data_IF_217574005435
#
_entry.id   IF_217574005435
#
_cell.length_a   1.000
_cell.length_b   1.000
_cell.length_c   1.000
_cell.angle_alpha   90.00
_cell.angle_beta   90.00
_cell.angle_gamma   90.00
#
_symmetry.space_group_name_H-M   'P 1'
#
loop_
_entity.id
_entity.type
_entity.pdbx_description
1 polymer ?
#
# COMPACT_ATOMS: atom_id res chain seq x y z
N UNK A 1 -64.62 -55.42 -23.14
CA UNK A 1 -65.82 -55.29 -24.40
C UNK A 1 -64.69 -54.69 -25.74
N UNK A 2 -64.27 -55.21 -26.49
CA UNK A 2 -64.50 -55.89 -27.95
C UNK A 2 -64.04 -54.80 -28.98
N UNK A 3 -63.76 -55.22 -29.61
CA UNK A 3 -62.70 -56.31 -30.59
C UNK A 3 -62.05 -55.96 -31.74
N UNK A 4 -61.40 -57.08 -31.92
CA UNK A 4 -60.78 -57.47 -33.15
C UNK A 4 -60.87 -56.71 -34.25
N UNK A 5 -59.85 -56.91 -34.64
CA UNK A 5 -59.87 -57.47 -36.21
C UNK A 5 -58.22 -56.96 -37.18
N UNK A 6 -57.40 -58.06 -37.70
CA UNK A 6 -56.63 -58.73 -38.42
C UNK A 6 -56.87 -58.01 -39.91
N UNK A 7 -55.83 -57.56 -40.36
CA UNK A 7 -55.47 -57.84 -41.90
C UNK A 7 -53.79 -57.99 -42.05
N UNK A 8 -53.49 -59.19 -43.33
CA UNK A 8 -52.10 -59.23 -43.20
C UNK A 8 -52.20 -58.66 -44.54
N UNK A 9 -51.21 -58.55 -45.21
CA UNK A 9 -50.42 -58.62 -46.49
C UNK A 9 -49.09 -58.32 -47.07
N UNK A 10 -48.18 -58.96 -47.39
CA UNK A 10 -47.10 -58.40 -48.21
C UNK A 10 -45.93 -58.04 -47.89
N UNK A 11 -44.88 -59.24 -47.95
CA UNK A 11 -43.18 -59.38 -48.15
C UNK A 11 -42.81 -58.46 -48.84
N UNK A 12 -41.68 -57.26 -48.87
CA UNK A 12 -41.04 -57.18 -50.06
C UNK A 12 -39.93 -57.12 -49.27
N UNK A 13 -38.64 -57.89 -49.35
CA UNK A 13 -37.69 -57.98 -49.46
C UNK A 13 -36.58 -56.96 -50.16
N UNK A 14 -36.31 -55.96 -49.61
CA UNK A 14 -35.42 -55.23 -49.79
C UNK A 14 -33.76 -55.66 -49.87
N UNK A 15 -32.85 -55.28 -50.70
CA UNK A 15 -31.69 -55.44 -50.44
C UNK A 15 -31.33 -54.56 -49.36
N UNK A 16 -29.85 -55.07 -48.92
CA UNK A 16 -29.02 -53.92 -47.96
C UNK A 16 -28.02 -53.26 -48.58
N UNK A 17 -28.34 -51.25 -48.51
CA UNK A 17 -27.46 -50.69 -48.92
C UNK A 17 -25.73 -51.07 -48.10
N UNK A 18 -24.97 -50.69 -48.58
CA UNK A 18 -23.83 -50.79 -48.29
C UNK A 18 -23.39 -49.57 -47.02
N UNK A 19 -22.97 -50.26 -46.12
CA UNK A 19 -22.77 -49.04 -44.71
C UNK A 19 -21.28 -48.27 -45.92
N UNK A 20 -22.33 -46.88 -45.86
CA UNK A 20 -20.85 -46.06 -45.71
C UNK A 20 -19.94 -45.82 -44.61
N UNK A 21 -18.88 -46.11 -45.05
CA UNK A 21 -17.95 -46.10 -43.61
C UNK A 21 -17.56 -44.64 -43.75
N UNK A 22 -18.09 -44.10 -42.72
CA UNK A 22 -17.79 -42.24 -42.54
C UNK A 22 -16.30 -42.15 -42.30
N UNK A 23 -15.39 -41.76 -43.07
CA UNK A 23 -14.74 -41.50 -42.63
C UNK A 23 -14.28 -40.18 -41.53
N UNK A 24 -13.78 -40.98 -40.39
CA UNK A 24 -13.35 -39.97 -39.86
C UNK A 24 -12.67 -38.82 -39.85
N UNK A 25 -13.39 -37.30 -39.45
CA UNK A 25 -12.49 -36.21 -39.81
C UNK A 25 -11.20 -35.82 -38.87
N UNK A 26 -10.64 -35.34 -39.47
CA UNK A 26 -9.44 -34.96 -38.51
C UNK A 26 -10.02 -33.66 -37.25
N UNK A 27 -11.08 -34.26 -36.92
CA UNK A 27 -11.50 -32.97 -35.77
C UNK A 27 -11.22 -33.57 -35.00
N UNK A 28 -11.58 -35.24 -34.26
CA UNK A 28 -11.46 -35.15 -33.08
C UNK A 28 -10.27 -35.28 -32.13
N UNK A 29 -9.10 -35.53 -33.08
CA UNK A 29 -7.96 -35.61 -32.25
C UNK A 29 -7.57 -34.24 -32.24
N UNK A 30 -7.69 -33.46 -33.55
CA UNK A 30 -7.39 -31.53 -32.94
C UNK A 30 -8.12 -30.83 -31.86
N UNK A 31 -9.33 -31.72 -31.86
CA UNK A 31 -10.56 -31.03 -30.55
C UNK A 31 -9.87 -31.66 -28.85
N UNK A 32 -9.59 -33.44 -29.32
CA UNK A 32 -8.84 -33.52 -27.78
C UNK A 32 -7.26 -32.83 -28.00
N UNK A 33 -6.76 -32.33 -28.49
CA UNK A 33 -5.40 -31.84 -28.05
C UNK A 33 -5.50 -30.71 -28.01
N UNK A 34 -6.61 -29.74 -28.36
CA UNK A 34 -6.95 -28.62 -28.14
C UNK A 34 -7.17 -28.20 -26.53
N UNK A 35 -8.40 -29.33 -26.09
CA UNK A 35 -8.64 -29.57 -24.87
C UNK A 35 -7.49 -29.58 -23.42
N UNK A 36 -6.55 -30.89 -23.96
CA UNK A 36 -5.53 -31.01 -23.42
C UNK A 36 -4.26 -29.65 -23.46
N UNK A 37 -4.51 -29.09 -24.21
CA UNK A 37 -3.68 -27.80 -23.69
C UNK A 37 -4.52 -26.74 -23.08
N UNK A 38 -5.74 -26.30 -23.37
CA UNK A 38 -6.24 -25.70 -22.62
C UNK A 38 -6.22 -25.62 -21.20
N UNK A 39 -6.66 -27.14 -20.78
CA UNK A 39 -6.61 -27.79 -19.36
C UNK A 39 -4.85 -27.46 -18.98
N UNK A 40 -3.98 -27.91 -19.54
CA UNK A 40 -2.87 -27.38 -19.47
C UNK A 40 -2.55 -26.30 -18.85
N UNK A 41 -2.65 -25.21 -19.57
CA UNK A 41 -2.49 -23.75 -19.44
C UNK A 41 -3.52 -23.19 -18.07
N UNK A 42 -4.94 -23.71 -17.96
CA UNK A 42 -5.47 -23.65 -16.68
C UNK A 42 -4.99 -23.86 -15.78
N UNK A 43 -4.48 -25.08 -15.54
CA UNK A 43 -3.34 -25.81 -14.38
C UNK A 43 -2.45 -24.95 -14.18
N UNK A 44 -1.57 -24.27 -15.32
CA UNK A 44 -0.56 -23.46 -15.11
C UNK A 44 -1.09 -22.64 -14.14
N UNK A 45 -1.87 -21.66 -15.11
CA UNK A 45 -2.44 -19.96 -14.27
C UNK A 45 -2.61 -20.41 -12.64
N UNK A 46 -3.56 -21.77 -12.88
CA UNK A 46 -4.50 -21.75 -11.29
C UNK A 46 -2.78 -21.98 -9.98
N UNK A 47 -1.60 -22.59 -10.81
CA UNK A 47 -0.23 -22.73 -10.03
C UNK A 47 0.15 -21.77 -9.57
N UNK A 48 0.02 -20.34 -10.73
CA UNK A 48 0.66 -19.51 -10.52
C UNK A 48 0.14 -18.38 -9.44
N UNK A 49 -1.32 -19.13 -9.64
CA UNK A 49 -1.98 -17.77 -9.21
C UNK A 49 -2.18 -18.28 -7.51
N UNK A 50 -2.44 -19.43 -7.30
CA UNK A 50 -2.32 -20.05 -6.08
C UNK A 50 -0.98 -20.05 -4.99
N UNK A 51 -1.67 -19.27 -4.20
CA UNK A 51 -0.45 -19.34 -2.75
C UNK A 51 -1.60 -19.38 -1.34
N UNK A 52 -0.62 -20.70 -0.69
CA UNK A 52 -1.61 -20.56 0.47
C UNK A 52 -1.33 -19.64 1.23
N UNK A 53 -2.32 -19.28 1.79
CA UNK A 53 -2.80 -18.03 3.01
C UNK A 53 -3.49 -18.34 4.50
N UNK A 54 -3.06 -17.19 5.09
CA UNK A 54 -3.31 -18.28 6.36
C UNK A 54 -5.16 -17.98 6.32
N UNK A 55 -5.62 -18.88 7.57
CA UNK A 55 -7.18 -18.71 7.50
C UNK A 55 -7.35 -17.66 7.50
N UNK A 56 -7.18 -16.60 8.56
CA UNK A 56 -7.63 -15.25 8.60
C UNK A 56 -7.97 -14.41 7.53
N UNK A 57 -7.49 -14.97 6.56
CA UNK A 57 -7.45 -13.84 5.58
C UNK A 57 -8.71 -13.69 5.26
N UNK A 58 -9.64 -12.91 4.80
CA UNK A 58 -11.22 -12.76 4.01
C UNK A 58 -11.57 -13.26 2.82
N UNK A 59 -10.83 -12.55 2.06
CA UNK A 59 -11.01 -12.79 0.40
C UNK A 59 -9.76 -13.40 0.01
N UNK A 60 -9.23 -14.53 0.63
CA UNK A 60 -8.05 -15.17 0.08
C UNK A 60 -8.20 -15.65 -1.67
N UNK A 61 -9.18 -15.57 -2.53
CA UNK A 61 -9.21 -15.81 -4.04
C UNK A 61 -8.55 -14.52 -4.43
N UNK A 62 -9.43 -13.34 -3.72
CA UNK A 62 -9.39 -12.01 -4.71
C UNK A 62 -7.88 -11.76 -4.37
N UNK A 63 -7.28 -12.07 -3.14
CA UNK A 63 -6.03 -11.60 -2.43
C UNK A 63 -4.88 -12.00 -3.29
N UNK A 64 -4.93 -13.67 -3.70
CA UNK A 64 -4.31 -14.42 -4.67
C UNK A 64 -4.25 -13.45 -6.34
N UNK A 65 -5.96 -13.28 -6.81
CA UNK A 65 -5.61 -12.83 -8.06
C UNK A 65 -5.25 -11.55 -7.91
N UNK A 66 -5.44 -10.65 -7.30
CA UNK A 66 -4.71 -9.55 -7.11
C UNK A 66 -3.21 -9.52 -6.45
N UNK A 67 -2.94 -10.31 -5.91
CA UNK A 67 -1.14 -10.70 -5.74
C UNK A 67 -0.68 -11.18 -7.24
N UNK A 68 -0.67 -12.20 -7.43
CA UNK A 68 -0.54 -12.90 -9.53
C UNK A 68 -0.46 -11.46 -10.09
N UNK A 69 -1.66 -10.35 -10.18
CA UNK A 69 -1.69 -9.40 -11.31
C UNK A 69 -0.30 -8.72 -10.83
N UNK A 70 0.10 -8.38 -9.33
CA UNK A 70 0.75 -7.31 -8.92
C UNK A 70 2.47 -8.11 -9.17
N UNK A 71 2.27 -9.54 -9.04
CA UNK A 71 4.07 -10.00 -9.75
C UNK A 71 3.94 -10.42 -10.85
N UNK A 72 2.72 -10.17 -11.98
CA UNK A 72 2.92 -10.38 -13.17
C UNK A 72 3.60 -9.05 -13.65
N UNK A 73 2.85 -8.08 -13.24
CA UNK A 73 3.35 -6.55 -13.99
C UNK A 73 4.93 -6.48 -13.49
N UNK A 74 5.51 -6.78 -11.97
CA UNK A 74 6.97 -6.26 -11.54
C UNK A 74 8.00 -7.21 -12.26
N UNK A 75 7.44 -8.46 -12.89
CA UNK A 75 8.58 -8.92 -13.77
C UNK A 75 8.56 -8.60 -15.20
N UNK A 76 7.03 -8.12 -15.44
CA UNK A 76 7.13 -7.26 -16.98
C UNK A 76 8.14 -5.98 -16.79
N UNK A 77 8.48 -5.55 -15.78
CA UNK A 77 8.92 -4.59 -15.67
C UNK A 77 10.55 -4.44 -15.75
N UNK A 78 10.44 -5.74 -14.58
CA UNK A 78 11.79 -5.85 -14.38
C UNK A 78 12.58 -6.54 -15.77
N UNK A 79 11.65 -7.37 -16.43
CA UNK A 79 12.20 -7.46 -18.11
C UNK A 79 13.02 -6.78 -18.52
N UNK A 80 11.87 -5.38 -18.71
CA UNK A 80 12.01 -4.09 -19.32
C UNK A 80 13.24 -3.69 -18.73
N UNK A 81 13.64 -3.49 -17.77
CA UNK A 81 14.77 -3.04 -16.83
C UNK A 81 15.79 -3.98 -17.17
N UNK A 82 15.88 -4.77 -17.07
CA UNK A 82 17.02 -6.00 -17.63
C UNK A 82 17.50 -6.01 -19.08
N UNK A 83 16.60 -5.43 -19.99
CA UNK A 83 16.84 -5.72 -21.18
C UNK A 83 17.04 -3.87 -21.51
N UNK A 84 17.48 -2.99 -20.44
CA UNK A 84 18.00 -1.64 -20.93
C UNK A 84 16.98 -0.62 -21.69
N UNK A 85 15.39 -1.24 -21.42
CA UNK A 85 14.53 -0.38 -22.24
C UNK A 85 14.05 0.82 -21.36
N UNK A 86 14.08 0.41 -19.74
CA UNK A 86 13.16 1.83 -18.95
C UNK A 86 13.82 1.44 -17.56
N UNK A 87 13.86 2.31 -16.34
CA UNK A 87 13.62 1.84 -15.20
C UNK A 87 12.64 0.83 -14.34
N UNK A 88 12.76 -0.31 -13.97
CA UNK A 88 11.83 -0.87 -13.84
C UNK A 88 10.67 -0.33 -12.28
N UNK A 89 10.90 1.24 -12.06
CA UNK A 89 10.06 1.64 -11.47
C UNK A 89 9.11 2.50 -12.47
N UNK A 90 10.03 2.85 -13.59
CA UNK A 90 9.12 3.90 -14.63
C UNK A 90 7.69 3.10 -15.25
N UNK A 91 8.57 1.36 -15.40
CA UNK A 91 7.52 0.66 -16.76
C UNK A 91 6.75 0.26 -15.39
N UNK A 92 6.77 -0.19 -14.17
CA UNK A 92 5.45 -0.46 -13.52
C UNK A 92 4.65 0.36 -13.06
N UNK A 93 5.17 1.35 -13.49
CA UNK A 93 3.96 2.84 -12.52
C UNK A 93 3.35 3.39 -14.01
N UNK A 94 4.17 2.99 -15.41
CA UNK A 94 3.45 2.90 -16.64
C UNK A 94 2.26 2.28 -16.70
N UNK A 95 2.33 0.71 -16.42
CA UNK A 95 1.50 -0.24 -16.37
C UNK A 95 0.06 -0.05 -15.23
N UNK A 96 0.35 0.07 -14.00
CA UNK A 96 -0.46 0.60 -13.21
C UNK A 96 -1.37 1.70 -13.45
N UNK A 97 -0.46 3.11 -13.82
CA UNK A 97 -1.38 3.89 -14.68
C UNK A 97 -2.36 3.93 -16.00
N UNK A 98 -1.51 2.93 -16.69
CA UNK A 98 -2.57 2.28 -17.83
C UNK A 98 -4.01 1.87 -17.37
N UNK A 99 -4.32 1.25 -16.08
CA UNK A 99 -5.35 0.29 -15.85
C UNK A 99 -5.87 1.24 -14.99
N UNK A 100 -5.45 2.20 -14.26
CA UNK A 100 -6.06 2.86 -13.20
C UNK A 100 -6.38 4.62 -13.16
N UNK A 101 -5.59 4.95 -14.43
CA UNK A 101 -5.35 6.33 -14.15
C UNK A 101 -6.90 7.08 -14.66
N UNK A 102 -7.66 7.91 -14.08
CA UNK A 102 -9.03 8.53 -14.09
C UNK A 102 -8.66 10.14 -13.92
N UNK A 103 -8.88 11.06 -15.02
CA UNK A 103 -8.71 12.65 -14.73
C UNK A 103 -9.80 12.74 -13.36
N UNK A 104 -9.30 14.14 -13.02
CA UNK A 104 -10.44 14.87 -11.66
C UNK A 104 -11.63 15.00 -12.42
N UNK A 105 -12.84 14.38 -11.69
CA UNK A 105 -14.51 14.73 -12.10
C UNK A 105 -14.79 14.60 -10.60
N UNK A 106 -15.57 15.92 -10.68
CA UNK A 106 -16.58 16.32 -9.50
C UNK A 106 -18.19 15.87 -10.01
N UNK A 107 -18.70 15.19 -8.28
CA UNK A 107 -19.56 15.34 -8.28
C UNK A 107 -20.88 16.49 -7.58
N UNK A 108 -22.33 16.02 -7.61
CA UNK A 108 -22.76 17.33 -7.01
C UNK A 108 -22.23 17.59 -5.59
N UNK A 109 -22.07 16.37 -5.08
CA UNK A 109 -21.58 16.57 -3.64
C UNK A 109 -19.95 17.06 -3.00
N UNK A 110 -19.32 16.39 -4.19
CA UNK A 110 -17.74 17.15 -4.40
C UNK A 110 -16.89 17.48 -5.51
N UNK A 111 -16.50 19.03 -4.92
CA UNK A 111 -15.40 19.76 -6.28
C UNK A 111 -14.53 18.65 -5.81
N UNK A 112 -14.02 18.42 -7.32
CA UNK A 112 -12.40 18.07 -7.51
C UNK A 112 -12.19 18.70 -8.48
N UNK A 113 -10.86 19.61 -8.04
CA UNK A 113 -9.93 20.45 -8.95
C UNK A 113 -8.29 19.98 -8.94
N UNK A 114 -7.36 19.86 -9.48
CA UNK A 114 -6.24 19.93 -9.47
C UNK A 114 -5.62 21.09 -9.82
N UNK A 115 -4.49 21.28 -8.50
CA UNK A 115 -3.79 22.45 -9.00
C UNK A 115 -2.69 22.80 -8.33
N UNK A 116 -1.86 23.64 -8.30
CA UNK A 116 -0.33 23.52 -7.46
C UNK A 116 -0.24 23.86 -6.38
N UNK A 117 0.72 23.78 -5.16
CA UNK A 117 0.80 24.35 -4.13
C UNK A 117 2.39 24.31 -4.13
N UNK A 118 3.02 25.65 -4.87
CA UNK A 118 4.31 26.29 -4.67
C UNK A 118 5.01 25.21 -5.21
N UNK A 119 4.54 24.89 -6.13
CA UNK A 119 5.47 24.26 -7.36
C UNK A 119 5.07 22.36 -7.11
N UNK A 120 4.18 22.03 -6.28
CA UNK A 120 4.17 20.61 -6.30
C UNK A 120 2.43 20.29 -6.75
N UNK A 121 2.29 19.56 -7.01
CA UNK A 121 1.04 19.23 -7.87
C UNK A 121 0.18 18.85 -7.01
N UNK A 122 -1.21 19.08 -7.18
CA UNK A 122 -2.39 19.28 -5.85
C UNK A 122 -3.41 18.57 -5.79
N UNK A 123 -4.09 17.60 -5.93
CA UNK A 123 -5.82 17.14 -6.42
C UNK A 123 -6.26 17.88 -4.98
N UNK A 124 -7.50 18.70 -4.82
CA UNK A 124 -8.34 18.62 -4.26
C UNK A 124 -9.57 18.91 -4.18
N UNK A 125 -10.34 17.82 -3.01
CA UNK A 125 -11.69 17.09 -3.35
C UNK A 125 -12.22 18.75 -2.06
N UNK A 126 -13.55 19.69 -2.49
CA UNK A 126 -13.89 19.89 -1.77
C UNK A 126 -15.45 19.76 -1.56
N UNK A 127 -15.98 19.32 -0.23
CA UNK A 127 -17.50 18.74 0.24
C UNK A 127 -17.97 20.38 0.26
N UNK A 128 -19.43 19.80 -0.03
CA UNK A 128 -20.36 21.34 -0.15
C UNK A 128 -20.40 21.52 1.42
N UNK A 129 -20.53 22.63 1.55
CA UNK A 129 -20.30 23.72 2.94
C UNK A 129 -21.64 23.26 3.37
N UNK A 130 -21.28 23.14 4.36
CA UNK A 130 -22.71 22.80 6.18
C UNK A 130 -23.03 24.80 6.73
N UNK A 131 -24.15 24.94 6.65
CA UNK A 131 -24.63 26.07 7.04
C UNK A 131 -23.93 26.31 8.69
N UNK A 132 -23.99 25.01 9.10
CA UNK A 132 -23.75 25.12 10.45
C UNK A 132 -22.67 25.26 11.43
N UNK A 133 -21.42 24.98 9.81
CA UNK A 133 -20.08 25.26 10.09
C UNK A 133 -19.79 25.46 9.32
N UNK A 134 -19.33 26.59 8.73
CA UNK A 134 -18.67 27.67 7.93
C UNK A 134 -17.28 27.47 7.30
N UNK A 135 -16.40 27.13 8.45
CA UNK A 135 -15.17 26.83 8.48
C UNK A 135 -15.49 25.25 8.21
N UNK A 136 -14.37 24.31 7.29
CA UNK A 136 -13.90 23.13 7.01
C UNK A 136 -13.04 22.51 7.81
N UNK A 137 -13.03 21.19 8.33
CA UNK A 137 -12.16 20.59 8.57
C UNK A 137 -11.50 20.60 7.50
N UNK A 138 -9.74 20.04 7.44
CA UNK A 138 -9.05 19.75 6.72
C UNK A 138 -8.23 18.06 6.83
N UNK A 139 -8.23 17.44 5.94
CA UNK A 139 -7.05 16.56 5.71
C UNK A 139 -6.07 16.88 4.76
N UNK A 140 -5.07 16.62 5.13
CA UNK A 140 -3.34 16.41 3.85
C UNK A 140 -3.39 15.68 3.96
N UNK A 141 -3.63 14.69 2.78
CA UNK A 141 -3.44 13.11 2.40
C UNK A 141 -2.42 12.93 1.95
N UNK A 142 -1.47 11.76 2.00
CA UNK A 142 -0.14 11.26 1.03
C UNK A 142 -0.13 10.29 0.88
N UNK A 143 0.06 9.84 -0.41
CA UNK A 143 -0.48 8.85 -1.03
C UNK A 143 1.03 7.55 -0.77
N UNK A 144 0.16 6.44 -0.65
CA UNK A 144 1.28 5.36 -0.88
C UNK A 144 2.17 4.88 -2.11
N UNK A 145 2.96 3.97 -2.56
CA UNK A 145 3.02 3.53 -3.42
C UNK A 145 4.59 3.73 -3.25
N UNK A 146 5.53 3.04 -2.33
CA UNK A 146 6.85 2.82 -2.28
C UNK A 146 7.44 4.26 -2.84
N UNK A 147 7.16 5.36 -2.82
CA UNK A 147 8.12 6.42 -2.95
C UNK A 147 7.87 6.99 -4.82
N UNK A 148 7.43 5.74 -5.60
CA UNK A 148 7.51 5.51 -6.94
C UNK A 148 6.25 5.68 -7.86
N UNK A 149 5.40 4.78 -6.94
CA UNK A 149 4.29 4.65 -7.64
C UNK A 149 2.66 5.41 -8.09
N UNK A 150 2.44 5.93 -8.83
CA UNK A 150 1.05 6.81 -8.35
C UNK A 150 0.13 6.10 -7.68
N UNK A 151 -0.10 6.54 -6.69
CA UNK A 151 -1.68 5.99 -6.58
C UNK A 151 -2.67 6.97 -6.50
N UNK A 152 -2.71 8.14 -6.69
CA UNK A 152 -3.38 8.99 -6.62
C UNK A 152 -4.68 8.88 -8.19
N UNK A 153 -3.80 8.24 -8.79
CA UNK A 153 -4.41 8.09 -10.09
C UNK A 153 -5.07 7.03 -10.05
N UNK A 154 -4.91 6.67 -8.84
CA UNK A 154 -5.65 5.35 -8.85
C UNK A 154 -7.44 5.53 -8.52
N UNK A 155 -7.38 5.34 -8.59
CA UNK A 155 -9.26 5.55 -8.31
C UNK A 155 -9.38 4.71 -6.45
N UNK A 156 -8.62 4.27 -6.25
CA UNK A 156 -8.85 3.75 -5.20
C UNK A 156 -8.72 5.23 -4.10
N UNK A 157 -7.83 5.78 -4.39
CA UNK A 157 -7.18 6.69 -3.55
C UNK A 157 -8.21 7.63 -3.44
N UNK A 158 -9.08 7.91 -4.51
CA UNK A 158 -10.05 8.76 -4.87
C UNK A 158 -11.17 8.50 -4.16
N UNK A 159 -11.44 7.45 -4.12
CA UNK A 159 -12.08 6.50 -3.50
C UNK A 159 -12.07 7.00 -2.16
N UNK A 160 -10.99 6.64 -1.62
CA UNK A 160 -10.71 6.55 -0.37
C UNK A 160 -11.49 8.28 0.34
N UNK A 161 -10.85 9.21 -0.97
CA UNK A 161 -10.94 10.44 -0.41
C UNK A 161 -12.16 11.41 -0.65
N UNK A 162 -12.89 10.73 -1.65
CA UNK A 162 -14.35 10.73 -1.57
C UNK A 162 -14.87 10.36 -0.60
N UNK A 163 -14.72 9.36 -0.26
CA UNK A 163 -15.38 8.71 1.31
C UNK A 163 -15.47 9.91 2.03
N UNK A 164 -14.30 10.27 2.17
CA UNK A 164 -13.62 10.73 3.24
C UNK A 164 -14.25 12.52 3.45
N UNK A 165 -14.30 12.61 2.28
CA UNK A 165 -14.96 14.11 2.02
C UNK A 165 -16.53 14.07 2.15
N UNK A 166 -16.90 13.05 1.56
CA UNK A 166 -18.17 13.09 2.00
C UNK A 166 -18.30 12.91 3.72
N UNK A 167 -17.85 12.37 4.27
CA UNK A 167 -18.25 12.41 5.85
C UNK A 167 -17.69 13.68 6.35
N UNK A 168 -16.38 14.01 6.20
CA UNK A 168 -16.35 15.15 6.83
C UNK A 168 -15.94 15.64 5.97
N UNK A 169 -16.57 16.70 5.33
CA UNK A 169 -16.00 17.80 4.56
C UNK A 169 -14.80 18.24 4.45
N UNK A 170 -14.25 17.63 4.54
CA UNK A 170 -12.79 17.85 4.22
C UNK A 170 -12.20 18.23 3.01
N UNK A 171 -11.55 18.66 3.37
CA UNK A 171 -10.33 19.08 1.96
C UNK A 171 -9.47 18.21 2.01
N UNK A 172 -9.45 17.45 1.43
CA UNK A 172 -8.10 16.46 1.20
C UNK A 172 -7.49 16.73 -0.02
N UNK A 173 -5.93 17.17 0.23
CA UNK A 173 -5.13 17.60 -0.97
C UNK A 173 -4.35 15.89 -1.03
N UNK A 174 -4.26 15.85 -1.80
CA UNK A 174 -3.47 14.73 -1.90
C UNK A 174 -2.42 14.92 -2.86
N UNK A 175 -1.25 15.24 -2.13
CA UNK A 175 -0.43 15.39 -2.41
C UNK A 175 0.28 14.75 -3.74
N UNK A 176 0.44 14.84 -4.61
CA UNK A 176 1.27 14.29 -5.80
C UNK A 176 2.49 15.08 -5.97
N UNK A 177 3.62 14.12 -4.33
CA UNK A 177 4.91 14.76 -4.43
C UNK A 177 5.73 13.46 -5.69
N UNK A 178 6.97 14.14 -6.22
CA UNK A 178 7.58 13.25 -7.46
C UNK A 178 8.09 12.62 -6.60
N UNK A 179 8.58 11.39 -7.88
CA UNK A 179 8.48 10.03 -7.62
C UNK A 179 9.92 9.52 -7.86
N UNK A 180 10.52 8.62 -7.23
CA UNK A 180 11.70 7.61 -7.85
C UNK A 180 11.61 7.12 -9.39
N UNK A 181 12.20 6.57 -10.06
CA UNK A 181 13.40 7.07 -9.90
C UNK A 181 13.81 8.95 -10.68
N UNK A 182 12.50 9.42 -10.84
CA UNK A 182 12.75 10.81 -11.36
C UNK A 182 13.96 11.89 -10.45
N UNK A 183 13.48 11.57 -9.25
CA UNK A 183 14.15 11.97 -8.10
C UNK A 183 14.40 11.21 -6.70
N UNK A 184 15.25 11.36 -5.79
CA UNK A 184 15.15 10.71 -4.45
C UNK A 184 15.32 11.16 -3.29
N UNK A 185 15.01 10.36 -2.34
CA UNK A 185 15.44 10.84 -1.16
C UNK A 185 16.21 11.87 -1.09
N UNK A 186 16.07 13.54 -0.57
CA UNK A 186 15.31 13.91 0.57
C UNK A 186 14.05 14.85 -0.02
N UNK A 187 14.04 14.43 -1.88
CA UNK A 187 12.93 15.56 -2.53
C UNK A 187 11.72 15.01 -2.17
N UNK A 188 10.94 13.91 -2.14
CA UNK A 188 10.06 13.62 -1.57
C UNK A 188 9.58 14.16 -0.19
N UNK A 189 10.30 14.07 1.07
CA UNK A 189 9.87 14.73 2.15
C UNK A 189 9.59 16.72 1.79
N UNK A 190 10.88 16.75 1.26
CA UNK A 190 10.50 17.63 0.54
C UNK A 190 9.79 18.69 -0.18
N UNK A 191 9.30 18.19 -0.82
CA UNK A 191 7.81 18.29 -1.19
C UNK A 191 6.49 18.16 -0.62
N UNK A 192 6.24 17.46 -0.05
CA UNK A 192 4.96 17.15 1.19
C UNK A 192 5.16 18.37 1.91
N UNK A 193 6.34 18.57 2.53
CA UNK A 193 6.44 19.85 3.52
C UNK A 193 6.21 20.90 2.80
N UNK A 194 6.95 21.65 1.91
CA UNK A 194 6.56 22.69 1.03
C UNK A 194 5.08 22.82 0.83
N UNK A 195 4.48 21.83 0.20
CA UNK A 195 3.13 21.96 0.00
C UNK A 195 2.11 22.18 1.25
N UNK A 196 2.53 21.24 2.31
CA UNK A 196 1.46 21.81 3.30
C UNK A 196 1.59 22.83 4.26
N UNK A 197 3.31 23.32 3.82
CA UNK A 197 3.68 25.18 4.55
C UNK A 197 2.49 25.57 3.50
N UNK A 198 2.53 25.53 2.24
CA UNK A 198 2.12 26.60 0.97
C UNK A 198 0.41 26.50 2.10
N UNK A 199 -0.23 25.03 1.93
CA UNK A 199 -1.49 24.77 2.52
C UNK A 199 -1.76 25.59 3.58
N UNK A 200 -1.10 25.88 4.65
CA UNK A 200 -1.23 26.05 6.14
C UNK A 200 -0.96 28.07 6.19
N UNK A 201 -0.69 28.56 5.31
CA UNK A 201 -0.76 30.15 5.26
C UNK A 201 -2.39 30.56 4.82
N UNK A 202 -2.47 31.47 5.98
CA UNK A 202 -3.56 32.15 5.97
C UNK A 202 -4.66 32.57 4.76
N UNK A 203 -3.66 32.68 3.72
CA UNK A 203 -4.92 33.44 2.79
C UNK A 203 -5.40 32.27 1.78
N UNK A 204 -4.45 31.12 2.12
CA UNK A 204 -4.48 29.73 1.36
C UNK A 204 -5.92 28.97 2.02
N UNK A 205 -5.84 29.36 3.89
CA UNK A 205 -6.78 28.54 4.43
C UNK A 205 -8.41 29.23 4.18
N UNK A 206 -8.34 30.80 3.93
CA UNK A 206 -9.26 31.55 3.85
C UNK A 206 -9.92 31.06 2.16
N UNK A 207 -9.06 31.14 1.33
CA UNK A 207 -9.70 30.43 0.11
C UNK A 207 -10.37 29.25 -0.18
N UNK A 208 -9.90 28.24 0.42
CA UNK A 208 -10.99 26.98 0.68
C UNK A 208 -11.93 26.96 2.23
N UNK A 209 -12.01 28.00 2.71
CA UNK A 209 -12.68 28.35 3.79
C UNK A 209 -12.71 27.24 4.91
N UNK A 210 -11.31 26.83 5.23
CA UNK A 210 -10.94 25.99 5.85
C UNK A 210 -10.75 26.76 7.74
N UNK A 211 -11.25 25.66 8.53
CA UNK A 211 -10.72 25.94 10.14
C UNK A 211 -9.30 25.98 10.32
N UNK A 212 -8.18 27.14 10.98
CA UNK A 212 -6.91 26.68 10.86
C UNK A 212 -6.57 25.54 11.62
N UNK A 213 -7.13 25.75 12.62
CA UNK A 213 -7.08 24.83 14.12
C UNK A 213 -7.96 23.16 14.16
N UNK A 214 -8.26 22.96 12.65
CA UNK A 214 -8.93 21.62 11.95
C UNK A 214 -8.27 21.26 11.03
N UNK A 215 -7.16 21.40 10.92
CA UNK A 215 -6.02 20.63 9.84
C UNK A 215 -5.11 19.40 10.49
N UNK A 216 -5.47 17.95 9.46
CA UNK A 216 -4.65 17.08 9.82
C UNK A 216 -4.22 16.41 8.86
N UNK A 217 -3.36 15.42 9.12
CA UNK A 217 -1.53 15.21 8.05
C UNK A 217 -1.94 13.51 8.04
N UNK A 218 -2.00 12.72 6.89
CA UNK A 218 -2.54 12.00 7.00
C UNK A 218 -1.55 11.26 5.68
N UNK A 219 -1.67 9.47 5.72
CA UNK A 219 -1.18 8.97 4.34
C UNK A 219 -1.36 7.30 4.64
N UNK A 220 -1.02 6.35 3.48
CA UNK A 220 -1.08 5.02 3.90
C UNK A 220 0.79 5.02 3.24
N UNK A 221 1.06 3.69 3.90
CA UNK A 221 2.75 3.16 3.43
C UNK A 221 3.29 4.11 3.15
N UNK A 222 4.07 4.27 1.95
CA UNK A 222 4.98 5.61 1.58
C UNK A 222 4.49 6.24 2.49
N UNK A 223 3.42 6.92 2.05
CA UNK A 223 2.23 8.19 2.47
C UNK A 223 2.97 8.60 3.73
N UNK A 224 2.30 6.87 4.60
CA UNK A 224 2.36 7.29 6.39
C UNK A 224 3.97 7.60 6.58
N UNK A 225 4.69 7.15 5.93
CA UNK A 225 6.20 7.57 6.46
C UNK A 225 6.53 9.01 6.20
N UNK A 226 6.04 9.93 4.70
CA UNK A 226 6.20 11.15 4.96
C UNK A 226 5.10 11.54 6.06
N UNK A 227 3.90 11.33 6.00
CA UNK A 227 3.43 11.67 6.77
C UNK A 227 3.92 12.23 8.17
N UNK A 228 4.40 10.75 9.09
CA UNK A 228 5.04 10.89 10.33
C UNK A 228 6.11 11.80 10.40
N UNK A 229 7.32 11.75 8.79
CA UNK A 229 8.41 12.68 8.77
C UNK A 229 7.86 14.18 9.07
N UNK A 230 6.85 14.04 8.18
CA UNK A 230 6.23 16.18 7.94
C UNK A 230 6.11 16.36 10.20
N UNK A 231 5.25 15.50 10.18
CA UNK A 231 4.54 15.87 11.38
C UNK A 231 6.23 16.38 12.72
N UNK A 232 6.89 15.59 12.60
CA UNK A 232 8.06 15.64 13.27
C UNK A 232 9.34 16.84 13.03
N UNK A 233 9.07 16.97 11.51
CA UNK A 233 9.58 18.19 11.37
C UNK A 233 8.95 19.91 11.61
N UNK A 234 7.56 19.73 11.51
CA UNK A 234 6.51 20.69 11.98
C UNK A 234 6.62 20.66 13.43
N UNK A 235 6.53 19.92 14.12
CA UNK A 235 6.89 19.92 15.70
C UNK A 235 8.16 20.60 16.41
N UNK A 236 8.81 20.41 15.69
CA UNK A 236 10.61 20.99 15.42
C UNK A 236 10.38 22.64 15.30
N UNK A 237 9.46 22.85 14.58
CA UNK A 237 10.00 24.58 13.90
C UNK A 237 9.05 25.02 14.49
N UNK A 238 9.19 26.11 15.63
CA UNK A 238 8.48 27.17 15.95
C UNK A 238 7.49 28.12 15.14
N UNK A 239 7.24 28.15 14.28
CA UNK A 239 6.28 28.61 13.37
C UNK A 239 5.50 27.31 13.07
N UNK A 240 5.47 26.78 13.08
CA UNK A 240 4.50 25.49 12.18
C UNK A 240 4.24 24.61 13.72
N UNK A 241 4.74 24.65 15.24
CA UNK A 241 3.98 24.00 16.02
C UNK A 241 3.10 24.07 16.35
N UNK A 242 2.28 23.18 16.54
CA UNK A 242 1.24 22.84 17.27
C UNK A 242 -0.01 23.12 15.94
N UNK A 243 0.44 23.24 14.81
CA UNK A 243 -0.57 23.63 13.38
C UNK A 243 -1.40 22.26 13.09
N UNK A 244 -0.74 21.07 12.94
CA UNK A 244 -1.50 20.15 13.03
C UNK A 244 -2.20 19.31 14.00
N UNK A 245 -3.80 19.19 14.06
CA UNK A 245 -4.37 18.80 14.99
C UNK A 245 -4.17 17.15 15.27
N UNK A 246 -4.19 16.22 14.14
CA UNK A 246 -3.78 15.28 14.36
C UNK A 246 -3.19 14.66 13.08
N UNK A 247 -1.77 13.67 13.76
CA UNK A 247 -1.82 12.35 12.06
C UNK A 247 -2.19 11.44 11.87
N UNK A 248 -2.64 10.59 10.83
CA UNK A 248 -3.32 9.70 10.90
C UNK A 248 -2.42 9.08 9.83
N UNK A 249 -1.53 7.77 10.61
CA UNK A 249 -0.90 6.67 9.66
C UNK A 249 -1.33 5.68 9.32
N UNK A 250 -1.53 4.95 8.37
CA UNK A 250 -2.53 3.64 7.51
C UNK A 250 -0.85 3.04 7.05
N UNK A 251 -1.14 2.27 8.16
CA UNK A 251 0.22 1.06 7.54
C UNK A 251 1.21 1.56 7.21
N UNK A 252 1.79 2.20 7.70
CA UNK A 252 3.01 3.22 7.62
C UNK A 252 4.57 1.98 7.60
N UNK A 253 5.63 2.93 7.08
CA UNK A 253 6.71 2.43 7.03
C UNK A 253 7.69 2.92 7.61
N UNK A 254 8.25 2.97 8.49
CA UNK A 254 9.21 4.09 9.64
C UNK A 254 10.77 3.49 9.99
N UNK A 255 10.98 2.19 9.37
CA UNK A 255 12.42 1.80 9.95
C UNK A 255 12.70 1.31 8.55
N UNK A 256 14.69 1.09 8.23
CA UNK A 256 14.68 0.47 7.48
C UNK A 256 16.27 -0.11 7.81
N UNK A 257 16.25 -0.06 9.45
CA UNK A 257 17.30 -1.15 10.04
C UNK A 257 17.36 -2.13 10.18
N UNK A 258 15.97 -2.51 10.59
CA UNK A 258 15.68 -4.37 11.23
C UNK A 258 15.04 -4.80 9.90
N UNK A 259 15.34 -5.39 9.19
CA UNK A 259 14.37 -5.93 8.16
C UNK A 259 13.73 -7.68 9.33
N UNK A 260 14.19 -7.97 10.35
CA UNK A 260 13.52 -9.09 10.98
C UNK A 260 13.12 -9.19 11.86
N UNK A 261 12.35 -8.13 12.04
CA UNK A 261 10.66 -7.90 13.12
C UNK A 261 10.11 -8.32 13.29
N UNK A 262 9.18 -9.38 14.11
CA UNK A 262 8.60 -10.52 14.09
C UNK A 262 7.39 -10.49 12.78
N UNK A 263 6.89 -8.98 12.44
CA UNK A 263 6.41 -9.21 11.38
C UNK A 263 6.76 -9.31 9.88
N UNK A 264 8.74 -8.65 9.64
CA UNK A 264 9.51 -9.23 8.75
C UNK A 264 9.34 -10.82 8.44
N UNK A 265 9.61 -11.53 9.60
CA UNK A 265 9.97 -12.98 9.56
C UNK A 265 8.34 -13.77 9.72
N UNK A 266 7.48 -13.29 9.98
CA UNK A 266 6.34 -14.25 9.91
C UNK A 266 5.96 -13.88 8.65
N UNK A 267 5.57 -12.61 7.82
CA UNK A 267 5.40 -12.13 6.43
C UNK A 267 6.39 -12.08 5.53
N UNK A 268 7.40 -12.64 5.57
CA UNK A 268 8.19 -12.45 4.65
C UNK A 268 7.94 -13.11 3.11
N UNK A 269 7.36 -13.71 3.04
CA UNK A 269 6.70 -14.08 1.61
C UNK A 269 4.99 -13.77 1.65
N UNK A 270 4.58 -12.84 2.22
CA UNK A 270 3.18 -12.41 2.15
C UNK A 270 2.78 -11.81 0.64
N UNK A 271 1.16 -11.65 0.19
CA UNK A 271 1.66 -11.11 -1.14
C UNK A 271 1.21 -9.45 -0.58
N UNK A 272 1.44 -9.26 -1.76
CA UNK A 272 1.58 -7.51 -2.20
C UNK A 272 2.60 -7.14 -1.93
N UNK A 273 3.24 -7.03 -0.87
CA UNK A 273 4.34 -6.76 -0.05
C UNK A 273 5.62 -8.04 0.25
N UNK A 274 5.82 -8.75 -0.32
CA UNK A 274 7.09 -9.22 0.79
C UNK A 274 8.09 -8.85 0.98
N UNK A 275 8.99 -9.42 2.12
CA UNK A 275 9.68 -8.12 2.74
C UNK A 275 11.15 -8.00 1.18
N UNK A 276 11.37 -8.81 0.65
CA UNK A 276 12.47 -8.39 -0.48
C UNK A 276 11.86 -7.05 -1.08
N UNK A 277 11.01 -7.50 -1.48
CA UNK A 277 9.94 -5.95 -2.45
C UNK A 277 10.33 -4.81 -1.59
N UNK A 278 9.72 -4.68 0.07
CA UNK A 278 9.96 -3.31 0.72
C UNK A 278 11.43 -3.18 0.60
N UNK A 279 12.21 -3.85 0.84
CA UNK A 279 14.00 -3.51 1.06
C UNK A 279 14.33 -3.10 -0.18
N UNK A 280 13.81 -3.64 -1.62
CA UNK A 280 14.00 -2.83 -2.98
C UNK A 280 14.05 -1.42 -2.91
N UNK A 281 12.57 -1.08 -2.50
CA UNK A 281 11.95 -0.01 -2.41
C UNK A 281 12.78 1.07 -1.84
N UNK A 282 13.10 0.42 -0.30
CA UNK A 282 14.24 1.25 0.13
C UNK A 282 15.53 1.83 -1.09
N UNK A 283 16.16 0.48 -1.15
CA UNK A 283 17.30 0.95 -1.67
C UNK A 283 16.63 1.76 -2.92
N UNK A 284 15.97 1.84 -3.72
CA UNK A 284 15.66 2.59 -5.04
C UNK A 284 15.30 4.15 -4.12
N UNK A 285 14.74 4.30 -3.43
CA UNK A 285 14.46 5.54 -2.62
C UNK A 285 15.20 6.35 -2.53
N UNK A 286 16.96 5.52 -2.12
CA UNK A 286 17.99 5.97 -2.04
C UNK A 286 18.69 6.10 -3.23
N UNK A 287 18.61 4.99 -4.07
CA UNK A 287 19.58 5.41 -5.71
C UNK A 287 20.17 4.51 -5.05
N UNK A 288 20.36 3.31 -4.26
CA UNK A 288 21.62 2.50 -3.53
C UNK A 288 21.78 1.38 -4.55
N UNK A 289 22.57 0.71 -4.42
CA UNK A 289 23.27 -0.40 -5.20
C UNK A 289 22.24 -1.61 -4.98
N UNK A 290 21.68 -2.37 -5.87
CA UNK A 290 20.74 -3.52 -5.39
C UNK A 290 21.80 -5.09 -5.04
N UNK A 291 22.49 -4.53 -5.22
CA UNK A 291 23.18 -5.76 -4.77
C UNK A 291 23.51 -5.83 -2.94
N UNK A 292 23.26 -4.54 -2.37
CA UNK A 292 22.82 -4.55 -0.97
C UNK A 292 21.60 -5.06 -0.54
N UNK A 293 20.60 -5.77 -1.06
CA UNK A 293 19.11 -6.21 -0.82
C UNK A 293 19.23 -7.14 0.26
N UNK A 294 20.65 -8.14 -0.54
CA UNK A 294 20.44 -9.27 0.42
C UNK A 294 21.13 -9.37 1.71
N UNK A 295 21.58 -8.41 1.87
CA UNK A 295 22.51 -8.34 2.79
C UNK A 295 21.92 -7.32 3.87
N UNK A 296 20.73 -6.49 3.58
CA UNK A 296 20.12 -5.81 4.22
C UNK A 296 18.68 -6.64 5.09
N UNK A 297 18.46 -7.73 3.85
CA UNK A 297 17.32 -8.71 4.53
C UNK A 297 17.76 -9.63 5.46
N UNK A 298 19.32 -9.84 5.85
CA UNK A 298 19.32 -10.32 6.86
C UNK A 298 20.38 -9.49 8.18
N UNK A 299 20.00 -7.81 8.14
CA UNK A 299 20.51 -7.30 8.91
C UNK A 299 22.21 -7.14 8.86
N UNK A 300 22.65 -7.39 8.00
CA UNK A 300 24.08 -7.01 7.48
C UNK A 300 24.42 -5.47 7.52
N UNK A 301 23.49 -4.87 7.66
CA UNK A 301 24.22 -3.40 7.28
C UNK A 301 23.86 -2.80 8.54
N UNK A 302 23.45 -3.15 9.73
CA UNK A 302 22.91 -3.09 10.70
C UNK A 302 23.86 -3.96 12.27
N UNK A 303 24.86 -4.33 11.39
CA UNK A 303 25.68 -5.50 12.84
C UNK A 303 26.13 -4.57 13.61
N UNK A 304 27.26 -5.49 14.68
CA UNK A 304 27.61 -4.28 15.83
C UNK A 304 28.53 -3.93 15.37
N UNK A 305 29.69 -4.36 14.11
CA UNK A 305 30.67 -3.74 14.03
C UNK A 305 30.05 -2.52 13.20
N UNK A 306 29.08 -2.40 12.76
CA UNK A 306 28.46 -0.99 12.62
C UNK A 306 28.06 -0.25 13.55
N UNK A 307 28.85 0.71 14.74
CA UNK A 307 28.23 1.07 15.60
C UNK A 307 26.82 2.23 15.77
N UNK A 308 27.12 2.83 14.61
CA UNK A 308 26.47 4.39 14.37
C UNK A 308 24.66 3.38 14.05
N UNK A 309 24.93 2.34 12.91
CA UNK A 309 23.45 2.08 13.03
C UNK A 309 22.98 0.73 14.19
N UNK A 310 23.92 -0.06 14.55
CA UNK A 310 23.44 -0.37 15.38
C UNK A 310 23.09 0.42 16.85
N UNK A 311 23.53 1.52 17.14
CA UNK A 311 22.96 2.21 18.20
C UNK A 311 21.62 2.65 17.71
N UNK A 312 21.57 3.15 16.72
CA UNK A 312 20.07 3.75 16.05
C UNK A 312 19.04 2.32 16.38
N UNK A 313 19.65 1.32 15.79
CA UNK A 313 18.37 0.09 15.87
C UNK A 313 18.56 -0.29 17.55
N UNK A 314 18.88 0.08 18.37
CA UNK A 314 18.45 -0.47 19.65
C UNK A 314 17.14 0.58 20.12
N UNK A 315 16.96 2.01 19.08
CA UNK A 315 15.74 2.82 19.35
C UNK A 315 14.64 1.30 19.32
N UNK A 316 14.88 0.63 18.66
CA UNK A 316 13.69 -0.67 17.29
C UNK A 316 13.71 -1.81 18.61
N UNK A 317 13.90 -1.71 19.78
CA UNK A 317 14.04 -2.92 20.26
C UNK A 317 13.02 -3.18 20.53
N UNK A 318 12.53 -4.52 19.73
CA UNK A 318 11.41 -4.92 19.59
C UNK A 318 10.46 -6.42 20.58
N UNK A 319 11.32 -6.40 21.23
CA UNK A 319 11.64 -7.01 22.66
C UNK A 319 10.85 -6.39 23.55
N UNK A 320 11.20 -5.10 23.66
CA UNK A 320 10.39 -4.24 24.48
C UNK A 320 9.38 -3.51 24.38
N UNK A 321 9.30 -3.67 23.22
CA UNK A 321 8.41 -2.34 22.58
C UNK A 321 7.05 -2.98 21.88
N UNK A 322 7.24 -4.26 21.22
CA UNK A 322 6.35 -5.43 20.96
C UNK A 322 5.53 -5.81 22.08
N UNK A 323 3.98 -6.49 22.04
CA UNK A 323 3.30 -7.21 23.05
C UNK A 323 4.31 -8.72 22.74
N UNK A 324 4.05 -9.49 24.53
CA UNK A 324 4.61 -10.97 24.26
C UNK A 324 3.90 -11.89 23.42
N UNK A 325 2.52 -11.62 22.74
CA UNK A 325 2.04 -12.52 22.07
C UNK A 325 2.52 -12.45 20.64
N UNK A 326 3.29 -11.08 20.34
CA UNK A 326 3.48 -11.14 18.79
C UNK A 326 4.93 -11.90 19.12
N UNK A 327 6.10 -11.23 20.12
CA UNK A 327 7.35 -11.71 20.27
C UNK A 327 7.95 -13.24 20.36
N UNK A 328 6.48 -13.50 20.86
CA UNK A 328 7.20 -14.97 22.04
C UNK A 328 7.85 -16.16 20.99
N UNK A 329 7.45 -15.92 19.74
CA UNK A 329 7.47 -16.90 19.00
C UNK A 329 8.95 -16.66 17.65
N UNK A 330 9.76 -15.50 18.24
CA UNK A 330 10.88 -14.89 16.89
C UNK A 330 11.80 -14.78 17.98
N UNK A 331 12.79 -14.63 17.13
CA UNK A 331 14.30 -14.04 18.04
C UNK A 331 14.69 -12.86 17.42
N UNK A 332 15.42 -12.32 17.82
CA UNK A 332 16.30 -10.59 16.94
C UNK A 332 17.09 -11.61 16.33
N UNK A 333 17.61 -10.84 15.15
CA UNK A 333 18.21 -11.32 14.06
C UNK A 333 19.40 -9.71 14.44
N UNK A 334 20.88 -10.53 14.71
CA UNK A 334 21.85 -9.33 15.00
C UNK A 334 23.03 -10.25 14.74
N UNK A 335 24.10 -9.59 13.51
CA UNK A 335 24.93 -10.15 12.93
C UNK A 335 26.26 -9.43 13.54
N UNK A 336 27.02 -9.96 13.92
CA UNK A 336 28.45 -9.28 14.71
C UNK A 336 29.36 -8.74 13.88
N UNK A 337 29.62 -9.54 12.39
CA UNK A 337 30.46 -8.64 11.53
C UNK A 337 29.32 -8.17 10.21
N UNK A 338 29.62 -7.25 9.46
CA UNK A 338 28.37 -7.35 8.11
C UNK A 338 29.35 -6.16 7.14
N UNK A 339 28.49 -5.50 6.52
CA UNK A 339 28.65 -4.86 5.30
C UNK A 339 28.51 -3.54 6.01
N UNK A 340 30.05 -2.90 6.10
CA UNK A 340 29.61 -0.92 6.33
C UNK A 340 29.60 -0.55 5.48
N UNK A 341 29.89 -0.63 4.51
CA UNK A 341 29.80 -0.09 3.14
C UNK A 341 27.99 -0.02 2.84
N UNK A 342 27.13 -0.26 3.12
CA UNK A 342 25.70 -0.35 3.23
C UNK A 342 25.49 1.00 3.49
N UNK A 343 26.05 1.16 4.55
CA UNK A 343 25.62 2.25 5.42
C UNK A 343 26.83 3.59 5.26
N UNK A 344 28.00 3.49 4.55
CA UNK A 344 28.59 4.60 4.17
C UNK A 344 28.27 5.11 2.99
N UNK A 345 27.88 4.29 1.83
CA UNK A 345 26.85 4.43 0.84
C UNK A 345 25.47 5.34 0.88
N UNK A 346 24.72 4.62 1.71
CA UNK A 346 23.35 5.30 1.64
C UNK A 346 23.13 5.94 3.16
N UNK A 347 23.86 6.46 3.90
CA UNK A 347 23.57 6.76 5.03
C UNK A 347 22.21 7.69 5.62
N UNK A 348 21.90 7.69 4.47
CA UNK A 348 19.50 8.30 4.44
C UNK A 348 19.36 7.50 5.62
N UNK A 349 19.49 5.67 5.41
CA UNK A 349 19.00 5.06 6.41
C UNK A 349 18.83 5.19 7.54
N UNK A 350 19.65 6.05 8.33
CA UNK A 350 20.43 6.22 9.67
C UNK A 350 19.02 7.75 9.67
N UNK A 351 18.56 8.49 8.61
CA UNK A 351 17.94 9.79 8.75
C UNK A 351 16.57 9.51 9.70
N UNK A 352 16.29 10.78 10.41
CA UNK A 352 14.26 10.09 10.68
C UNK A 352 13.47 10.73 10.03
N UNK A 353 13.85 11.81 8.75
CA UNK A 353 13.31 11.99 7.98
C UNK A 353 12.99 10.96 6.82
N UNK A 354 13.77 9.92 6.49
CA UNK A 354 13.68 8.67 6.19
C UNK A 354 12.68 7.34 6.85
N UNK A 355 13.44 7.25 7.95
CA UNK A 355 13.02 6.25 8.89
C UNK A 355 12.23 7.13 10.25
N UNK A 356 11.05 7.24 10.52
CA UNK A 356 10.39 8.56 11.74
C UNK A 356 10.49 7.77 13.23
N UNK A 357 10.57 6.17 13.08
CA UNK A 357 10.26 5.22 13.89
C UNK A 357 12.21 5.29 14.56
N UNK A 358 13.24 5.86 14.41
CA UNK A 358 14.10 6.25 14.85
C UNK A 358 14.88 7.67 15.26
N UNK A 359 13.59 8.69 15.38
CA UNK A 359 13.44 9.73 16.21
C UNK A 359 14.22 9.64 17.35
N UNK A 360 14.64 10.78 17.82
CA UNK A 360 15.10 10.75 19.30
C UNK A 360 13.11 11.17 20.12
N UNK A 361 13.66 10.24 21.49
CA UNK A 361 12.78 10.12 22.46
C UNK A 361 11.84 11.97 22.28
N UNK A 362 12.72 12.97 22.51
CA UNK A 362 12.59 14.33 22.77
C UNK A 362 11.83 14.79 21.22
N UNK A 363 12.09 14.17 20.48
CA UNK A 363 11.81 14.54 19.52
C UNK A 363 9.79 14.45 19.22
N UNK A 364 9.45 13.13 19.45
CA UNK A 364 8.94 12.53 19.54
C UNK A 364 7.55 13.02 20.58
N UNK A 365 7.60 13.79 21.87
CA UNK A 365 6.95 14.71 22.47
C UNK A 365 6.28 15.95 21.74
N UNK A 366 5.31 15.57 22.52
CA UNK A 366 4.37 17.34 21.53
C UNK A 366 4.16 16.65 20.28
N UNK A 367 4.02 15.53 20.13
CA UNK A 367 3.37 15.53 18.60
C UNK A 367 1.85 15.45 18.62
N UNK A 368 1.04 15.70 17.87
CA UNK A 368 -0.36 15.77 17.33
C UNK A 368 -0.87 14.58 18.00
N UNK A 369 -1.81 14.35 18.19
CA UNK A 369 -2.92 13.11 18.56
C UNK A 369 -2.85 12.03 17.44
N UNK A 370 -2.56 10.80 17.58
CA UNK A 370 -2.21 9.92 16.60
C UNK A 370 -2.82 8.92 16.17
N UNK A 371 -3.09 8.33 15.20
CA UNK A 371 -3.96 7.05 14.66
C UNK A 371 -3.15 6.29 14.18
N UNK A 372 -3.19 5.09 14.21
CA UNK A 372 -2.21 4.38 13.65
C UNK A 372 -2.69 2.74 13.32
N UNK A 373 -2.70 2.29 12.08
CA UNK A 373 -3.89 1.51 11.84
C UNK A 373 -2.32 0.19 10.98
N UNK A 374 -2.94 -0.93 11.66
CA UNK A 374 -1.82 -1.99 11.16
C UNK A 374 -2.71 -3.19 10.71
N UNK A 375 -1.50 -4.20 10.17
CA UNK A 375 -2.69 -5.37 9.46
C UNK A 375 -1.94 -6.37 9.55
N UNK A 376 -2.28 -7.71 9.95
CA UNK A 376 -1.65 -9.00 10.93
C UNK A 376 -1.16 -9.53 9.78
N UNK A 377 -1.22 -9.15 8.35
CA UNK A 377 -0.32 -10.03 7.53
C UNK A 377 0.61 -9.10 6.20
N UNK A 378 1.07 -8.54 7.35
CA UNK A 378 2.31 -7.15 6.52
C UNK A 378 3.50 -7.03 7.11
N UNK A 379 4.59 -6.93 6.57
CA UNK A 379 5.95 -6.93 7.15
C UNK A 379 6.24 -5.85 7.79
N UNK A 380 5.11 -4.30 7.61
CA UNK A 380 5.29 -3.59 8.16
C UNK A 380 4.54 -3.11 9.51
N UNK A 381 3.71 -4.73 9.89
CA UNK A 381 3.01 -4.40 11.15
C UNK A 381 3.90 -4.15 12.10
N UNK A 382 4.75 -4.37 13.02
CA UNK A 382 5.56 -3.75 13.42
C UNK A 382 6.26 -2.75 13.75
N UNK A 383 6.29 -2.10 12.43
CA UNK A 383 6.89 -0.54 12.81
C UNK A 383 5.69 0.12 13.17
N UNK A 384 4.70 -0.13 12.74
CA UNK A 384 3.01 0.66 13.36
C UNK A 384 2.86 0.51 14.80
N UNK A 385 2.85 -0.71 15.20
CA UNK A 385 3.14 -0.93 17.25
C UNK A 385 4.03 -0.17 17.48
N UNK A 386 4.85 -0.61 17.16
CA UNK A 386 6.36 0.01 18.06
C UNK A 386 6.69 1.87 17.80
N UNK A 387 6.20 2.38 16.88
CA UNK A 387 5.73 3.71 16.73
C UNK A 387 4.76 4.04 17.75
N UNK A 388 3.77 3.61 17.52
CA UNK A 388 1.99 3.75 18.61
C UNK A 388 3.16 3.95 19.89
N UNK A 389 3.99 2.45 20.52
CA UNK A 389 4.29 2.41 21.45
C UNK A 389 5.43 3.82 22.19
N UNK A 390 6.48 3.84 21.21
CA UNK A 390 7.28 5.05 21.15
C UNK A 390 6.72 6.00 21.99
N UNK A 391 5.45 6.71 20.62
CA UNK A 391 4.35 7.95 20.79
C UNK A 391 4.24 7.93 22.21
N UNK A 392 3.37 6.50 23.04
CA UNK A 392 2.80 6.61 24.06
C UNK A 392 3.77 6.55 25.34
N UNK A 393 4.96 6.40 24.98
CA UNK A 393 5.75 6.56 26.19
C UNK A 393 6.42 8.15 26.13
N UNK A 394 6.39 8.19 24.86
CA UNK A 394 6.36 9.92 24.97
C UNK A 394 5.16 10.82 25.41
N UNK A 395 4.11 10.38 25.66
CA UNK A 395 2.96 10.93 26.43
C UNK A 395 2.24 11.82 25.40
N UNK A 396 2.47 10.92 24.00
CA UNK A 396 1.16 11.17 23.13
C UNK A 396 -0.17 10.44 23.23
N UNK A 397 -1.20 10.99 22.94
CA UNK A 397 -2.53 10.55 22.64
C UNK A 397 -2.15 9.30 21.39
N UNK A 398 -2.23 8.26 21.44
CA UNK A 398 -2.26 7.19 20.36
C UNK A 398 -4.17 6.29 20.39
N UNK A 399 -4.33 5.94 18.99
CA UNK A 399 -5.18 5.16 19.18
C UNK A 399 -4.78 4.34 17.92
N UNK A 400 -4.18 2.89 18.21
CA UNK A 400 -3.84 1.50 17.48
C UNK A 400 -5.00 0.69 17.20
N UNK A 401 -5.03 1.03 15.12
CA UNK A 401 -6.46 0.23 15.27
C UNK A 401 -5.81 -1.01 14.14
N UNK A 402 -5.86 -2.00 14.70
CA UNK A 402 -5.28 -3.26 14.50
C UNK A 402 -6.38 -4.17 14.18
N UNK A 403 -6.10 -4.79 12.87
CA UNK A 403 -6.87 -5.48 11.50
C UNK A 403 -6.46 -7.15 11.51
N UNK A 404 -6.96 -8.31 12.06
CA UNK A 404 -6.27 -9.36 12.21
C UNK A 404 -6.26 -10.08 11.07
N UNK A 405 -7.48 -9.53 9.75
CA UNK A 405 -7.24 -10.17 8.32
C UNK A 405 -6.70 -9.39 7.74
N UNK A 406 -6.48 -8.17 8.22
CA UNK A 406 -5.89 -7.19 7.07
C UNK A 406 -4.82 -7.57 5.90
N UNK A 407 -4.20 -6.80 5.03
CA UNK A 407 -3.01 -7.48 4.47
C UNK A 407 -2.21 -5.79 4.04
N UNK A 408 -1.75 -5.76 3.56
CA UNK A 408 -0.68 -4.19 3.39
C UNK A 408 -1.15 -3.63 1.88
N UNK A 409 -2.39 -2.64 2.28
CA UNK A 409 -2.37 -2.10 1.13
C UNK A 409 -4.49 -2.27 0.84
N UNK A 410 -5.15 -2.97 2.15
CA UNK A 410 -6.14 -3.22 1.78
C UNK A 410 -7.15 -2.41 1.56
N UNK A 411 -6.83 -0.97 2.29
CA UNK A 411 -7.63 0.19 2.36
C UNK A 411 -8.04 0.59 1.10
N UNK A 412 -7.23 0.55 0.40
CA UNK A 412 -7.01 1.06 -1.41
C UNK A 412 -7.98 0.26 -2.05
N UNK A 413 -8.19 -0.99 -1.85
CA UNK A 413 -8.97 -2.06 -2.54
C UNK A 413 -10.39 -2.19 -2.18
N UNK A 414 -11.13 -1.02 -2.40
CA UNK A 414 -12.63 -1.05 -1.80
C UNK A 414 -13.63 -1.07 -2.58
N UNK A 415 -13.45 -1.46 -4.06
CA UNK A 415 -14.66 -0.88 -4.96
C UNK A 415 -14.40 -1.99 -6.30
N UNK A 416 -14.68 -2.56 -7.05
CA UNK A 416 -15.32 -3.14 -7.97
C UNK A 416 -13.74 -3.26 -8.89
N UNK A 417 -13.07 -4.24 -8.91
CA UNK A 417 -13.56 -5.93 -9.09
C UNK A 417 -12.60 -6.65 -7.92
N UNK A 418 -11.83 -5.46 -6.92
CA UNK A 418 -11.63 -6.09 -5.31
C UNK A 418 -12.54 -6.58 -4.30
N UNK A 419 -12.83 -5.19 -3.94
CA UNK A 419 -13.90 -5.09 -3.03
C UNK A 419 -13.85 -5.58 -1.91
N UNK A 420 -12.30 -5.99 -1.17
CA UNK A 420 -12.15 -6.78 0.01
C UNK A 420 -12.68 -6.27 1.32
N UNK A 421 -13.37 -7.34 1.94
CA UNK A 421 -14.33 -6.88 2.99
C UNK A 421 -13.24 -5.99 3.66
N UNK A 422 -12.29 -6.96 3.80
CA UNK A 422 -11.05 -5.74 5.32
C UNK A 422 -11.14 -4.36 4.79
N UNK A 423 -10.78 -4.39 3.45
CA UNK A 423 -10.91 -2.86 2.90
C UNK A 423 -11.92 -2.13 2.78
N UNK A 424 -12.74 -2.18 3.11
CA UNK A 424 -13.90 -1.32 3.86
C UNK A 424 -14.10 -1.48 4.91
N UNK A 425 -14.14 -2.04 6.07
CA UNK A 425 -14.02 -1.90 7.48
C UNK A 425 -12.82 -1.21 8.02
N UNK A 426 -11.55 -1.42 7.30
CA UNK A 426 -10.28 -0.58 7.39
C UNK A 426 -10.40 1.23 7.39
N UNK A 427 -11.27 1.12 5.97
CA UNK A 427 -11.46 2.64 5.53
C UNK A 427 -12.50 3.00 6.79
N UNK A 428 -13.69 2.25 7.12
CA UNK A 428 -14.94 3.04 7.81
C UNK A 428 -14.03 3.21 9.01
N UNK A 429 -13.43 2.60 9.68
CA UNK A 429 -12.94 2.79 10.70
C UNK A 429 -12.22 4.18 10.62
N UNK A 430 -10.72 4.15 10.34
CA UNK A 430 -10.59 5.14 9.88
C UNK A 430 -10.89 6.59 9.59
N UNK A 431 -12.03 6.76 9.04
CA UNK A 431 -13.31 7.46 8.56
C UNK A 431 -13.76 8.08 9.93
N UNK A 432 -14.12 7.43 10.41
CA UNK A 432 -15.19 7.37 11.89
C UNK A 432 -14.09 8.16 13.38
N UNK A 433 -12.83 7.12 12.85
CA UNK A 433 -12.14 8.09 14.02
C UNK A 433 -11.89 9.44 13.57
N UNK A 434 -11.58 9.74 12.22
CA UNK A 434 -11.10 11.22 11.62
C UNK A 434 -12.54 12.10 12.02
N UNK A 435 -13.30 11.87 11.75
CA UNK A 435 -14.85 12.67 12.62
C UNK A 435 -14.71 12.70 13.70
N UNK A 436 -14.57 11.95 14.81
CA UNK A 436 -14.49 11.95 15.92
C UNK A 436 -13.12 12.87 16.66
N UNK A 437 -12.19 13.14 15.75
CA UNK A 437 -11.19 13.86 16.12
C UNK A 437 -10.81 15.03 15.45
N UNK A 438 -11.18 15.27 14.81
CA UNK A 438 -10.81 16.41 14.15
C UNK A 438 -11.75 17.47 13.70
#
# INVERSE_FOLDING_TARGET
>A
MSGCQKLAGGLRVASPLPCRQSAGGPGRAGMRSSCVLLTALVALAAYYVYIPLPGSVSDPWKLMLLDATFRSAQQVSNLIHYLGLSHHLLALNFIILSFGKKSAWSTPQVKVTDTDFDGVEVRVFEGAPKPQEPLKRSVVYIHGGGWALASAXXXXXXXXXXXXXXXXXXXXXXXXYRLVPKVYFPAQIQDVVRATKYFLRPEVLQKYSVDPSRVGISGDSAGGNLAAALSQQFNQDADLKNKLKLQALIYPVLQALDFNTPSYQQNMNTPILPRYVMVKYWVDYFKGNYDFVQAMMVNNHTSLDVQEAAALRGRLNWTSLLPASITKNYQPVMQTTGNARIIKEIPQLLDPRSAPLIADQEVLQHLPKTYILTCEHDVLRDDGIMYAKRLERAGVEVTLDHFEDGFHGCMIFTRWPTNFSVGIRTRNSYIRWLNENL
#
